data_IF_028750958584
#
_entry.id   IF_028750958584
#
_cell.length_a   1.000
_cell.length_b   1.000
_cell.length_c   1.000
_cell.angle_alpha   90.00
_cell.angle_beta   90.00
_cell.angle_gamma   90.00
#
_symmetry.space_group_name_H-M   'P 1'
#
loop_
_entity.id
_entity.type
_entity.pdbx_description
1 polymer ?
#
# COMPACT_ATOMS: atom_id res chain seq x y z
N UNK A 1 16.46 13.58 -54.99
CA UNK A 1 15.37 12.48 -54.00
C UNK A 1 15.53 12.01 -53.00
N UNK A 2 17.51 12.25 -52.43
CA UNK A 2 17.52 11.25 -50.98
C UNK A 2 17.84 12.52 -50.14
N UNK A 3 18.03 13.79 -50.34
CA UNK A 3 17.44 14.90 -49.01
C UNK A 3 15.56 14.84 -49.07
N UNK A 4 14.96 14.61 -49.94
CA UNK A 4 13.56 14.73 -49.06
C UNK A 4 13.28 13.71 -48.63
N UNK A 5 14.04 12.27 -48.60
CA UNK A 5 13.58 11.05 -47.69
C UNK A 5 14.06 11.27 -46.26
N UNK A 6 15.41 11.74 -46.18
CA UNK A 6 15.94 12.44 -45.30
C UNK A 6 14.78 13.61 -44.42
N UNK A 7 14.14 14.47 -44.62
CA UNK A 7 13.78 15.01 -44.32
C UNK A 7 12.31 14.59 -43.56
N UNK A 8 11.61 13.93 -44.66
CA UNK A 8 10.58 13.19 -44.19
C UNK A 8 10.80 11.98 -43.17
N UNK A 9 11.81 11.52 -42.80
CA UNK A 9 11.93 10.64 -41.66
C UNK A 9 13.11 11.31 -40.63
N UNK A 10 13.24 12.65 -40.15
CA UNK A 10 13.46 13.50 -39.33
C UNK A 10 11.98 14.14 -38.86
N UNK A 11 11.14 14.16 -39.93
CA UNK A 11 9.93 14.78 -39.74
C UNK A 11 9.02 13.84 -39.00
N UNK A 12 8.90 12.41 -38.97
CA UNK A 12 8.13 11.54 -38.64
C UNK A 12 8.68 11.01 -37.22
N UNK A 13 10.01 10.79 -36.84
CA UNK A 13 10.72 10.78 -35.56
C UNK A 13 10.30 11.93 -34.86
N UNK A 14 10.22 13.65 -34.99
CA UNK A 14 9.73 14.59 -34.47
C UNK A 14 8.37 14.26 -33.87
N UNK A 15 7.43 13.66 -34.84
CA UNK A 15 6.09 13.27 -34.18
C UNK A 15 5.81 12.15 -32.84
N UNK A 16 6.92 11.47 -33.21
CA UNK A 16 6.67 10.25 -32.74
C UNK A 16 7.32 10.23 -30.97
N UNK A 17 8.09 11.64 -30.89
CA UNK A 17 8.52 12.15 -29.57
C UNK A 17 7.57 12.97 -29.41
N UNK A 18 6.90 13.82 -29.64
CA UNK A 18 5.84 14.68 -28.96
C UNK A 18 4.95 13.69 -28.34
N UNK A 19 4.68 12.43 -28.89
CA UNK A 19 3.56 11.85 -28.07
C UNK A 19 3.85 10.99 -26.94
N UNK A 20 4.87 11.43 -26.74
CA UNK A 20 5.80 10.94 -24.94
C UNK A 20 5.27 12.35 -24.23
N UNK A 21 5.32 13.36 -24.38
CA UNK A 21 5.92 14.57 -23.99
C UNK A 21 4.12 15.15 -23.00
N UNK A 22 3.42 14.46 -23.04
CA UNK A 22 1.93 15.02 -22.44
C UNK A 22 2.59 15.55 -21.18
N UNK A 23 3.60 16.55 -20.79
CA UNK A 23 3.50 17.33 -19.87
C UNK A 23 2.41 18.30 -19.17
N UNK A 24 1.40 17.59 -19.20
CA UNK A 24 0.45 18.26 -18.40
C UNK A 24 0.56 17.59 -16.89
N UNK A 25 1.00 18.96 -15.93
CA UNK A 25 0.69 18.42 -14.67
C UNK A 25 -0.73 17.45 -14.32
N UNK A 26 -0.50 16.27 -14.08
CA UNK A 26 -1.48 15.36 -13.84
C UNK A 26 -2.83 16.15 -12.57
N UNK A 27 -3.34 16.62 -12.91
CA UNK A 27 -4.55 16.96 -11.57
C UNK A 27 -4.80 15.92 -10.87
N UNK A 28 -3.74 16.15 -9.44
CA UNK A 28 -3.61 15.40 -8.56
C UNK A 28 -5.05 15.65 -7.58
N UNK A 29 -5.52 16.75 -7.87
CA UNK A 29 -6.70 16.92 -6.73
C UNK A 29 -7.67 15.54 -6.21
N UNK A 30 -7.84 15.31 -5.66
CA UNK A 30 -8.74 14.11 -5.11
C UNK A 30 -10.13 14.89 -5.24
N UNK A 31 -10.60 13.37 -6.49
CA UNK A 31 -12.40 14.41 -6.73
C UNK A 31 -13.33 13.19 -6.48
N UNK A 32 -13.17 12.54 -5.18
CA UNK A 32 -13.72 12.10 -4.24
C UNK A 32 -13.81 12.78 -3.23
N UNK A 33 -15.15 12.87 -2.60
CA UNK A 33 -15.13 12.90 -1.07
C UNK A 33 -14.88 12.20 -0.31
N UNK A 34 -13.44 11.83 0.45
CA UNK A 34 -12.90 10.76 0.91
C UNK A 34 -13.26 11.41 2.58
N UNK A 35 -13.86 10.57 3.35
CA UNK A 35 -13.79 10.83 4.82
C UNK A 35 -12.96 10.34 5.68
N UNK A 36 -12.55 9.20 5.30
CA UNK A 36 -11.91 7.44 6.04
C UNK A 36 -11.15 7.12 4.92
N UNK A 37 -10.11 7.01 5.10
CA UNK A 37 -8.91 6.05 4.56
C UNK A 37 -8.54 4.84 5.53
N UNK A 38 -8.66 3.65 4.90
CA UNK A 38 -8.67 2.33 5.71
C UNK A 38 -7.27 1.85 4.94
N UNK A 39 -6.68 1.04 5.80
CA UNK A 39 -5.39 0.44 5.19
C UNK A 39 -5.33 -0.95 5.66
N UNK A 40 -4.98 -1.97 5.01
CA UNK A 40 -4.68 -3.46 5.00
C UNK A 40 -3.68 -4.16 4.31
N UNK A 41 -2.86 -4.53 4.80
CA UNK A 41 -1.62 -5.32 4.22
C UNK A 41 -0.11 -5.71 4.79
N UNK A 42 1.01 -5.30 4.81
CA UNK A 42 1.85 -5.85 5.07
C UNK A 42 2.90 -4.43 5.32
N UNK A 43 4.12 -5.08 5.62
CA UNK A 43 5.08 -3.71 5.98
C UNK A 43 5.51 -2.62 4.72
N UNK A 44 4.44 -2.67 3.75
CA UNK A 44 4.91 -1.62 2.45
C UNK A 44 4.06 -0.73 3.30
N UNK A 45 2.64 -1.01 3.92
CA UNK A 45 1.43 0.19 4.60
C UNK A 45 1.61 0.16 6.01
N UNK A 46 2.81 -0.42 6.69
CA UNK A 46 2.47 -0.58 8.06
C UNK A 46 3.41 0.72 8.45
N UNK A 47 2.07 1.63 9.29
CA UNK A 47 2.03 2.96 9.83
C UNK A 47 3.26 2.73 11.20
N UNK A 48 3.96 1.42 11.67
CA UNK A 48 4.50 1.26 13.33
C UNK A 48 3.86 0.52 14.02
N UNK A 49 3.40 -0.77 13.74
CA UNK A 49 2.93 -1.53 14.30
C UNK A 49 3.97 -2.16 15.16
N UNK A 50 5.54 -2.30 15.20
CA UNK A 50 6.55 -2.76 15.56
C UNK A 50 6.77 -1.65 16.51
N UNK A 51 6.75 -0.32 16.34
CA UNK A 51 7.31 0.90 16.78
C UNK A 51 7.96 1.84 15.81
N UNK A 52 8.13 1.19 14.59
CA UNK A 52 9.18 1.86 13.70
C UNK A 52 8.13 1.40 12.22
N UNK A 53 8.97 1.85 11.49
CA UNK A 53 7.88 1.96 9.52
C UNK A 53 9.03 0.78 9.48
N UNK A 54 8.96 -0.08 8.26
CA UNK A 54 9.70 -0.98 7.62
C UNK A 54 10.34 0.09 6.24
N UNK A 55 9.63 0.64 5.38
CA UNK A 55 9.60 1.26 4.29
C UNK A 55 10.78 2.68 4.18
N UNK A 56 10.05 3.54 5.32
CA UNK A 56 10.48 4.52 6.03
C UNK A 56 10.70 5.10 7.44
N UNK A 57 12.18 5.43 7.73
CA UNK A 57 12.76 5.05 8.77
C UNK A 57 12.62 6.39 9.62
N UNK A 58 12.42 7.91 9.38
CA UNK A 58 12.72 9.15 9.79
C UNK A 58 10.99 9.15 10.33
N UNK A 59 10.93 10.21 11.60
CA UNK A 59 9.83 10.15 12.34
C UNK A 59 8.72 11.44 11.53
N UNK A 60 9.37 11.88 10.27
CA UNK A 60 9.03 13.24 9.82
C UNK A 60 8.50 12.11 8.17
N UNK A 61 8.86 11.22 7.60
CA UNK A 61 8.57 10.70 6.89
C UNK A 61 6.90 9.64 6.48
N UNK A 62 6.52 10.24 5.72
CA UNK A 62 5.20 9.51 5.48
C UNK A 62 5.40 8.43 4.68
N UNK A 63 4.97 7.00 5.00
CA UNK A 63 4.46 6.46 3.79
C UNK A 63 3.60 6.37 2.64
N UNK A 64 4.08 5.34 1.93
CA UNK A 64 2.51 5.75 0.68
C UNK A 64 1.22 5.55 1.15
N UNK A 65 0.74 4.98 1.82
CA UNK A 65 -1.08 4.77 2.87
C UNK A 65 -1.15 6.46 3.69
N UNK A 66 -0.11 6.97 4.33
CA UNK A 66 -0.27 8.34 4.90
C UNK A 66 -0.18 9.38 4.43
N UNK A 67 1.00 9.35 3.35
CA UNK A 67 0.36 10.82 2.03
C UNK A 67 -0.94 10.65 1.47
N UNK A 68 -1.49 9.42 1.00
CA UNK A 68 -2.59 9.29 0.37
C UNK A 68 -3.96 9.67 1.81
N UNK A 69 -3.61 9.24 3.10
CA UNK A 69 -4.48 9.95 3.69
C UNK A 69 -4.91 11.41 3.97
N UNK A 70 -3.00 11.85 3.98
CA UNK A 70 -2.79 13.41 4.39
C UNK A 70 -3.41 14.55 2.75
N UNK A 71 -3.80 12.74 1.93
CA UNK A 71 -3.90 14.59 0.67
C UNK A 71 -5.74 14.51 0.40
N UNK A 72 -6.14 13.56 1.65
CA UNK A 72 -7.76 13.87 2.33
C UNK A 72 -7.75 14.68 3.57
N UNK A 73 -6.38 15.27 3.98
CA UNK A 73 -6.95 15.99 5.17
C UNK A 73 -6.92 14.91 6.54
N UNK A 74 -6.44 13.85 6.07
CA UNK A 74 -6.47 12.78 7.52
C UNK A 74 -5.03 12.57 7.73
N UNK A 75 -4.76 11.92 8.73
CA UNK A 75 -3.74 11.23 9.90
C UNK A 75 -4.12 9.77 9.73
N UNK A 76 -3.28 8.70 9.60
CA UNK A 76 -3.08 7.48 9.88
C UNK A 76 -3.02 6.94 11.06
N UNK A 77 -3.03 5.71 11.83
CA UNK A 77 -2.34 5.39 12.99
C UNK A 77 -2.78 4.00 13.07
N UNK A 78 -2.25 2.98 13.24
CA UNK A 78 -2.01 1.47 13.31
C UNK A 78 -2.89 1.38 14.25
N UNK A 79 -3.84 0.62 13.83
CA UNK A 79 -5.30 -0.49 14.90
C UNK A 79 -4.52 -1.21 15.79
N UNK A 80 -3.26 -1.95 15.08
CA UNK A 80 -2.55 -3.12 16.15
C UNK A 80 -1.56 -2.28 16.39
N UNK A 81 -0.94 -2.96 18.02
CA UNK A 81 0.26 -2.71 18.22
C UNK A 81 0.80 -4.14 18.40
N UNK A 82 2.04 -4.19 18.25
CA UNK A 82 2.94 -5.76 18.21
C UNK A 82 2.87 -6.16 20.41
N UNK A 83 2.76 -6.85 20.76
CA UNK A 83 3.32 -7.32 21.84
C UNK A 83 4.53 -8.65 21.82
N UNK A 84 4.70 -9.30 20.47
CA UNK A 84 5.61 -9.74 20.43
C UNK A 84 6.25 -10.00 19.05
N UNK A 85 6.74 -10.90 18.36
CA UNK A 85 7.08 -11.34 17.18
C UNK A 85 5.73 -11.51 15.85
N UNK A 86 4.57 -12.13 16.67
CA UNK A 86 3.81 -12.86 16.07
C UNK A 86 2.43 -12.20 17.09
N UNK A 87 2.23 -11.30 18.09
CA UNK A 87 1.42 -11.55 19.07
C UNK A 87 0.71 -9.70 18.75
N UNK A 88 -0.13 -9.26 19.01
CA UNK A 88 -0.96 -8.43 18.42
C UNK A 88 -1.96 -8.10 19.51
N UNK A 89 -2.45 -6.92 19.61
CA UNK A 89 -3.47 -6.16 20.81
C UNK A 89 -3.79 -4.60 19.95
N UNK A 90 -4.86 -4.63 19.75
CA UNK A 90 -5.73 -3.25 19.60
C UNK A 90 -5.05 -2.32 20.02
N UNK A 91 -4.71 -1.25 19.23
CA UNK A 91 -4.00 0.23 20.00
C UNK A 91 -5.05 0.84 20.64
N UNK A 92 -4.61 1.61 21.87
CA UNK A 92 -6.19 1.87 23.04
C UNK A 92 -6.13 3.02 22.04
N UNK A 93 -5.60 3.73 21.32
CA UNK A 93 -6.03 5.45 20.72
C UNK A 93 -7.07 4.59 19.53
N UNK A 94 -8.27 5.47 19.97
CA UNK A 94 -9.54 5.28 19.04
C UNK A 94 -9.64 5.88 17.83
N UNK A 95 -10.14 5.34 16.61
CA UNK A 95 -10.22 5.70 15.07
C UNK A 95 -9.09 5.60 14.30
N UNK A 96 -7.82 4.33 14.69
CA UNK A 96 -6.93 3.93 14.06
C UNK A 96 -7.40 2.86 12.92
N UNK A 97 -7.39 3.49 11.68
CA UNK A 97 -7.80 2.51 10.79
C UNK A 97 -6.63 2.14 9.80
N UNK A 98 -5.42 1.80 10.30
CA UNK A 98 -4.39 1.33 9.17
C UNK A 98 -4.29 -0.40 10.08
N UNK A 99 -4.59 -1.13 9.28
CA UNK A 99 -4.67 -2.33 10.24
C UNK A 99 -3.66 -3.32 9.31
N UNK A 100 -2.69 -2.91 8.65
CA UNK A 100 -1.38 -3.40 7.74
C UNK A 100 -0.47 -3.39 9.13
N UNK A 101 0.38 -5.00 8.89
CA UNK A 101 1.21 -5.15 10.04
C UNK A 101 2.44 -5.74 8.97
N UNK A 102 3.58 -5.11 8.90
CA UNK A 102 4.63 -5.86 8.87
C UNK A 102 5.07 -7.80 9.10
N UNK A 103 5.20 -8.31 7.67
CA UNK A 103 5.29 -9.45 7.80
C UNK A 103 3.86 -10.15 7.14
N UNK A 104 2.87 -9.30 6.93
CA UNK A 104 1.85 -10.04 6.27
C UNK A 104 1.49 -10.56 5.22
N UNK A 105 0.64 -11.46 5.58
CA UNK A 105 0.60 -12.55 3.85
C UNK A 105 -0.74 -12.22 3.48
N UNK A 106 -1.00 -13.06 2.06
CA UNK A 106 -2.77 -12.58 1.70
C UNK A 106 -3.22 -13.91 2.72
N UNK A 107 -2.18 -14.83 2.52
CA UNK A 107 -3.08 -16.61 3.53
C UNK A 107 -1.94 -17.09 3.91
N UNK A 108 -1.48 -16.74 5.27
CA UNK A 108 -0.59 -16.87 6.06
C UNK A 108 -0.58 -18.05 6.69
N UNK A 109 -0.53 -19.52 6.24
CA UNK A 109 -0.57 -21.00 6.85
C UNK A 109 -0.33 -21.50 8.34
N UNK A 110 1.30 -20.67 8.13
CA UNK A 110 2.42 -20.80 9.03
C UNK A 110 1.55 -20.27 10.69
N UNK A 111 0.70 -18.92 10.33
CA UNK A 111 -0.05 -18.21 11.61
C UNK A 111 -1.46 -19.45 12.16
N UNK A 112 -1.97 -18.52 13.15
CA UNK A 112 -3.19 -19.16 13.51
C UNK A 112 -3.91 -18.54 12.34
N UNK A 113 -5.39 -19.31 11.78
CA UNK A 113 -6.29 -18.88 11.21
C UNK A 113 -6.90 -17.73 11.28
N UNK A 114 -6.80 -17.46 12.67
CA UNK A 114 -7.45 -15.73 13.24
C UNK A 114 -6.33 -14.77 13.53
N UNK A 115 -4.67 -14.91 13.02
CA UNK A 115 -3.77 -14.14 13.15
C UNK A 115 -3.98 -13.06 12.28
N UNK A 116 -3.74 -11.87 12.79
CA UNK A 116 -4.07 -10.91 12.03
C UNK A 116 -2.37 -10.44 11.03
N UNK A 117 -1.64 -11.45 10.89
CA UNK A 117 -0.75 -11.56 9.75
C UNK A 117 -1.46 -11.92 8.71
N UNK A 118 -2.85 -12.60 8.94
CA UNK A 118 -3.58 -12.46 7.23
C UNK A 118 -4.31 -11.53 7.21
N UNK A 119 -4.08 -10.65 5.52
CA UNK A 119 -4.95 -9.88 5.15
C UNK A 119 -5.62 -9.77 5.09
N UNK A 120 -6.83 -10.89 4.87
CA UNK A 120 -8.04 -11.35 5.48
C UNK A 120 -9.08 -11.11 6.60
N UNK A 121 -7.80 -11.50 7.74
CA UNK A 121 -8.32 -11.27 9.04
C UNK A 121 -8.33 -9.46 9.45
N UNK A 122 -7.21 -8.85 8.85
CA UNK A 122 -7.29 -7.48 9.17
C UNK A 122 -8.56 -7.13 8.55
N UNK A 123 -8.90 -7.03 7.19
CA UNK A 123 -10.41 -6.64 7.02
C UNK A 123 -11.51 -7.16 7.73
N UNK A 124 -11.60 -8.64 8.13
CA UNK A 124 -12.27 -9.16 8.96
C UNK A 124 -12.32 -8.44 10.26
N UNK A 125 -11.59 -7.83 10.91
CA UNK A 125 -11.27 -7.20 11.83
C UNK A 125 -12.07 -6.02 11.75
N UNK A 126 -11.73 -4.98 11.03
CA UNK A 126 -12.58 -3.81 10.73
C UNK A 126 -14.20 -3.98 10.66
N UNK A 127 -14.72 -5.13 9.53
CA UNK A 127 -15.91 -5.36 9.38
C UNK A 127 -16.83 -5.87 10.34
N UNK A 128 -15.92 -6.31 11.92
CA UNK A 128 -16.61 -6.84 12.78
C UNK A 128 -16.70 -5.08 14.49
N UNK A 129 -15.97 -4.49 13.38
CA UNK A 129 -16.63 -2.82 14.17
C UNK A 129 -17.26 -1.80 13.46
N UNK A 130 -17.28 -2.04 12.18
CA UNK A 130 -17.72 -0.93 11.65
C UNK A 130 -18.24 -1.57 10.46
N UNK A 131 -19.30 -0.53 9.15
CA UNK A 131 -18.98 -0.96 7.88
C UNK A 131 -18.35 -0.36 6.92
N UNK A 132 -17.95 -0.57 5.59
CA UNK A 132 -17.70 0.22 4.76
C UNK A 132 -18.43 1.40 4.20
N UNK A 133 -17.84 2.72 3.46
CA UNK A 133 -18.53 3.62 3.22
C UNK A 133 -18.87 4.05 1.94
N UNK A 134 -19.82 4.27 1.10
CA UNK A 134 -18.92 5.06 0.06
C UNK A 134 -18.14 6.25 0.09
N UNK A 135 -17.89 6.81 0.99
CA UNK A 135 -17.01 7.81 1.41
C UNK A 135 -15.73 7.07 1.94
N UNK A 136 -15.22 6.09 1.90
CA UNK A 136 -14.17 5.40 2.57
C UNK A 136 -13.20 5.06 1.22
N UNK A 137 -11.99 5.22 1.65
CA UNK A 137 -10.62 5.03 0.59
C UNK A 137 -10.37 3.46 1.21
N UNK A 138 -10.20 2.27 0.62
CA UNK A 138 -9.66 1.31 0.84
C UNK A 138 -8.32 0.92 0.86
N UNK A 139 -7.31 0.87 1.01
CA UNK A 139 -5.94 0.66 0.34
C UNK A 139 -5.87 -0.71 0.72
N UNK A 140 -5.16 -1.65 0.10
CA UNK A 140 -5.40 -3.38 0.38
C UNK A 140 -3.83 -3.49 -0.76
N UNK A 141 -2.69 -4.34 0.43
CA UNK A 141 -1.80 -4.67 -0.72
C UNK A 141 -1.70 -6.44 -0.02
N UNK A 142 -0.59 -7.11 -0.61
CA UNK A 142 -0.13 -8.01 0.01
C UNK A 142 0.43 -8.91 -1.21
N UNK A 143 1.16 -9.92 -0.81
CA UNK A 143 1.36 -11.10 -2.07
C UNK A 143 2.95 -11.34 -1.58
N UNK A 144 3.83 -9.73 -1.38
CA UNK A 144 5.16 -9.80 -1.53
C UNK A 144 5.90 -11.22 -0.60
N UNK A 145 5.10 -11.08 0.62
CA UNK A 145 5.72 -12.16 1.88
C UNK A 145 5.67 -13.36 1.10
N UNK A 146 4.15 -13.54 0.56
CA UNK A 146 3.70 -14.98 0.26
C UNK A 146 4.30 -15.35 -0.92
N UNK A 147 5.17 -14.84 -2.08
CA UNK A 147 5.86 -15.08 -3.04
C UNK A 147 7.27 -14.93 -2.74
N UNK A 148 7.86 -14.73 -1.46
CA UNK A 148 8.96 -14.72 -0.85
C UNK A 148 9.03 -15.92 -0.27
N UNK A 149 7.77 -16.56 0.52
CA UNK A 149 8.59 -17.82 0.93
C UNK A 149 8.11 -18.95 -0.13
N UNK A 150 7.58 -18.76 -1.19
CA UNK A 150 7.77 -19.95 -2.75
C UNK A 150 9.24 -19.76 -2.95
N UNK A 151 9.66 -18.34 -3.06
CA UNK A 151 10.76 -18.56 -3.26
C UNK A 151 11.75 -19.27 -2.29
N UNK A 152 11.88 -18.95 -1.55
CA UNK A 152 12.57 -19.67 -0.07
C UNK A 152 12.43 -21.09 0.14
N UNK A 153 10.88 -21.82 -0.47
CA UNK A 153 10.42 -23.01 -0.38
C UNK A 153 11.54 -23.94 -1.63
N UNK A 154 11.34 -22.99 -2.72
CA UNK A 154 11.88 -23.63 -4.22
C UNK A 154 13.40 -23.65 -3.53
N UNK A 155 14.03 -22.77 -3.24
CA UNK A 155 15.59 -22.26 -3.00
C UNK A 155 15.81 -23.52 -2.46
N UNK A 156 15.19 -23.99 -1.36
CA UNK A 156 15.24 -25.20 -0.43
C UNK A 156 15.18 -26.90 -1.00
N UNK A 157 14.83 -26.84 -1.86
CA UNK A 157 14.72 -28.34 -2.41
C UNK A 157 16.66 -28.58 -2.85
N UNK A 158 16.57 -29.57 -2.61
CA UNK A 158 18.22 -30.17 -2.65
C UNK A 158 18.56 -30.95 -4.39
#
# INVERSE_FOLDING_TARGET
>A
MRQLKITMLALAAAVLVTACGGGGSADTTPRAKITSVKVFGDSLHDSGTFGYKFTVQAPDNLIYAERVAASYGQTLCNYYTATGATTFTPNSKAGCTNFAIGGSRVTYTAASPTSPLNVGVQMAAFASMGTYSATDLVIIDGGANDAADLVGAYLSIP
#
